data_IF_535750056732
#
_entry.id   IF_535750056732
#
_cell.length_a   1.000
_cell.length_b   1.000
_cell.length_c   1.000
_cell.angle_alpha   90.00
_cell.angle_beta   90.00
_cell.angle_gamma   90.00
#
_symmetry.space_group_name_H-M   'P 1'
#
loop_
_entity.id
_entity.type
_entity.pdbx_description
1 polymer ?
#
# COMPACT_ATOMS: atom_id res chain seq x y z
N UNK A 1 10.41 -17.47 6.78
CA UNK A 1 8.95 -17.03 7.09
C UNK A 1 8.48 -15.63 6.19
N UNK A 2 9.39 -15.03 5.38
CA UNK A 2 8.57 -13.56 5.15
C UNK A 2 7.92 -14.69 3.40
N UNK A 3 8.63 -15.43 2.81
CA UNK A 3 8.10 -16.40 1.43
C UNK A 3 6.96 -16.92 2.33
N UNK A 4 7.00 -17.43 2.74
CA UNK A 4 5.76 -18.81 3.38
C UNK A 4 4.52 -17.60 3.85
N UNK A 5 5.15 -16.36 4.54
CA UNK A 5 3.69 -16.00 4.53
C UNK A 5 3.30 -14.48 3.37
N UNK A 6 3.97 -14.71 2.15
CA UNK A 6 3.64 -14.53 0.95
C UNK A 6 2.81 -15.53 0.42
N UNK A 7 3.37 -16.68 -0.01
CA UNK A 7 2.44 -18.01 -0.38
C UNK A 7 1.35 -17.95 0.05
N UNK A 8 1.12 -17.85 1.54
CA UNK A 8 0.53 -18.18 2.64
C UNK A 8 -1.14 -17.16 1.47
N UNK A 9 -0.36 -16.22 1.71
CA UNK A 9 -1.05 -14.67 1.24
C UNK A 9 -1.59 -14.99 -0.06
N UNK A 10 -1.00 -14.90 -1.30
CA UNK A 10 -2.01 -15.50 -2.78
C UNK A 10 -2.37 -16.86 -3.13
N UNK A 11 -2.04 -17.92 -1.69
CA UNK A 11 -3.36 -19.09 -1.28
C UNK A 11 -5.11 -18.61 -1.20
N UNK A 12 -4.70 -17.50 -0.33
CA UNK A 12 -5.38 -17.11 0.54
C UNK A 12 -6.34 -16.23 -0.72
N UNK A 13 -5.58 -15.31 -1.49
CA UNK A 13 -6.43 -14.65 -2.30
C UNK A 13 -6.77 -15.31 -3.65
N UNK A 14 -6.07 -16.15 -3.80
CA UNK A 14 -6.66 -17.68 -5.17
C UNK A 14 -8.13 -18.23 -4.30
N UNK A 15 -8.30 -18.72 -2.89
CA UNK A 15 -9.25 -19.63 -2.56
C UNK A 15 -10.04 -18.67 -2.34
N UNK A 16 -10.49 -17.17 -2.51
CA UNK A 16 -10.93 -16.86 -2.07
C UNK A 16 -11.80 -16.42 -0.44
N UNK A 17 -11.17 -16.66 0.15
CA UNK A 17 -11.03 -16.39 1.76
C UNK A 17 -10.28 -14.35 1.97
N UNK A 18 -10.27 -14.09 1.06
CA UNK A 18 -10.15 -12.57 0.96
C UNK A 18 -11.03 -11.94 0.16
N UNK A 19 -12.30 -12.95 -0.22
CA UNK A 19 -13.34 -11.67 -1.19
C UNK A 19 -13.72 -10.60 -0.23
N UNK A 20 -14.17 -9.81 -0.99
CA UNK A 20 -14.59 -8.51 -0.73
C UNK A 20 -15.27 -7.89 -1.87
N UNK A 21 -16.19 -6.75 -1.81
CA UNK A 21 -16.82 -6.14 -2.73
C UNK A 21 -16.55 -4.86 -2.49
N UNK A 22 -15.86 -4.39 -1.07
CA UNK A 22 -15.53 -2.93 -0.89
C UNK A 22 -13.76 -2.41 0.35
N UNK A 23 -13.39 -1.99 -0.79
CA UNK A 23 -11.74 -1.85 -0.58
C UNK A 23 -11.34 -0.44 -0.47
N UNK A 24 -10.31 0.00 1.10
CA UNK A 24 -10.01 1.45 0.78
C UNK A 24 -8.50 1.07 -0.18
N UNK A 25 -8.22 2.16 -0.74
CA UNK A 25 -6.58 2.08 -1.09
C UNK A 25 -5.72 3.60 -0.70
N UNK A 26 -4.63 3.48 -0.16
CA UNK A 26 -3.85 4.57 -0.02
C UNK A 26 -2.04 4.45 -0.37
N UNK A 27 -1.69 5.25 -0.56
CA UNK A 27 -0.09 5.35 -0.95
C UNK A 27 1.09 6.08 0.78
N UNK A 28 1.71 4.61 1.13
CA UNK A 28 2.53 5.90 2.51
C UNK A 28 3.74 5.97 1.84
N UNK A 29 4.83 6.83 2.12
CA UNK A 29 5.96 7.00 1.62
C UNK A 29 7.26 6.81 2.72
N UNK A 30 7.99 6.10 2.24
CA UNK A 30 9.32 6.04 3.06
C UNK A 30 10.50 6.23 1.88
N UNK A 31 11.20 5.78 2.65
CA UNK A 31 12.77 6.18 2.09
C UNK A 31 14.25 5.23 1.89
N UNK A 32 14.64 4.61 1.38
CA UNK A 32 15.84 3.94 1.29
C UNK A 32 17.26 4.46 2.20
N UNK A 33 17.67 4.12 2.83
CA UNK A 33 18.89 5.42 3.22
C UNK A 33 18.77 6.75 3.63
N UNK A 34 18.09 7.25 2.71
CA UNK A 34 18.06 8.66 2.69
C UNK A 34 16.37 9.07 2.04
N UNK A 35 15.96 10.38 2.73
CA UNK A 35 15.03 10.94 1.90
C UNK A 35 14.72 11.31 0.16
N UNK A 36 16.18 11.06 -0.43
CA UNK A 36 16.31 11.62 -1.58
C UNK A 36 16.81 10.14 -2.66
N UNK A 37 16.31 9.25 -1.70
CA UNK A 37 15.63 7.68 -2.40
C UNK A 37 14.57 7.58 -1.71
N UNK A 38 13.23 7.82 -2.24
CA UNK A 38 12.27 7.51 -1.51
C UNK A 38 11.44 6.09 -2.31
N UNK A 39 10.72 5.81 -1.64
CA UNK A 39 9.92 4.49 -1.79
C UNK A 39 8.38 4.77 -1.55
N UNK A 40 7.20 4.58 -2.37
CA UNK A 40 6.07 4.42 -2.37
C UNK A 40 5.46 2.83 -1.45
N UNK A 41 4.80 3.10 -0.86
CA UNK A 41 4.31 1.26 -0.35
C UNK A 41 2.64 1.66 -0.47
N UNK A 42 2.28 1.38 -1.66
CA UNK A 42 0.79 1.20 -2.13
C UNK A 42 0.28 -0.27 -1.45
N UNK A 43 -0.66 0.41 -0.64
CA UNK A 43 -1.56 -0.37 0.43
C UNK A 43 -3.47 -0.63 0.36
N UNK A 44 -3.56 -1.89 0.02
CA UNK A 44 -5.02 -2.09 -0.53
C UNK A 44 -5.55 -2.89 0.86
N UNK A 45 -6.56 -2.42 1.65
CA UNK A 45 -7.36 -2.94 3.02
C UNK A 45 -8.46 -3.20 2.69
N UNK A 46 -9.56 -4.08 2.76
CA UNK A 46 -10.85 -4.57 3.32
C UNK A 46 -11.58 -3.39 3.93
N UNK A 47 -12.59 -2.56 3.39
CA UNK A 47 -13.00 -1.47 4.43
C UNK A 47 -13.43 -1.56 5.57
N UNK A 48 -14.54 -2.58 5.79
CA UNK A 48 -14.96 -2.93 7.24
C UNK A 48 -14.28 -3.57 7.80
N UNK A 49 -12.95 -4.43 7.88
CA UNK A 49 -12.74 -5.38 8.78
C UNK A 49 -10.91 -4.59 8.82
N UNK A 50 -10.16 -4.08 8.19
CA UNK A 50 -8.61 -4.03 7.46
C UNK A 50 -7.95 -5.06 7.48
N UNK A 51 -8.51 -5.97 6.80
CA UNK A 51 -7.89 -7.37 6.58
C UNK A 51 -6.84 -6.65 4.86
N UNK A 52 -5.47 -6.79 5.40
CA UNK A 52 -4.89 -6.49 3.80
C UNK A 52 -5.29 -7.21 3.03
N UNK A 53 -5.54 -6.55 1.78
CA UNK A 53 -6.12 -7.06 0.18
C UNK A 53 -4.52 -6.95 -0.59
N UNK A 54 -3.94 -6.03 -0.39
CA UNK A 54 -1.93 -6.22 -0.61
C UNK A 54 -1.29 -5.48 0.00
N UNK A 55 -0.25 -5.29 -0.76
CA UNK A 55 0.75 -4.20 -0.06
C UNK A 55 2.48 -4.37 -0.94
N UNK A 56 2.42 -3.23 -1.66
CA UNK A 56 3.56 -3.45 -2.32
C UNK A 56 4.23 -2.24 -2.55
N UNK A 57 5.84 -2.66 -2.56
CA UNK A 57 6.77 -1.48 -2.49
C UNK A 57 7.38 -1.16 -3.44
N UNK A 58 7.33 0.24 -4.04
CA UNK A 58 8.35 0.48 -5.02
C UNK A 58 9.16 1.95 -4.94
N UNK A 59 10.13 1.66 -5.73
CA UNK A 59 11.14 2.88 -5.81
C UNK A 59 9.97 4.05 -6.63
N UNK A 60 10.74 5.14 -6.38
CA UNK A 60 10.19 6.22 -7.31
C UNK A 60 11.29 7.56 -7.27
N UNK A 61 10.69 8.41 -8.06
CA UNK A 61 11.72 9.36 -8.55
C UNK A 61 10.96 10.62 -7.53
N UNK A 62 12.44 11.30 -6.70
CA UNK A 62 12.09 12.51 -5.98
C UNK A 62 11.49 13.67 -6.60
N UNK A 63 11.10 14.56 -6.18
CA UNK A 63 10.31 15.80 -6.84
C UNK A 63 11.10 17.06 -6.44
N UNK A 64 12.28 16.84 -6.23
CA UNK A 64 12.81 18.19 -5.17
C UNK A 64 14.15 18.06 -6.28
N UNK A 65 14.60 18.03 -7.12
CA UNK A 65 15.35 17.51 -7.63
C UNK A 65 16.71 18.69 -7.16
N UNK A 66 16.47 20.04 -7.08
CA UNK A 66 16.84 21.14 -7.01
C UNK A 66 17.72 21.21 -5.35
N UNK A 67 17.29 20.08 -4.23
CA UNK A 67 18.13 19.52 -2.93
C UNK A 67 18.44 18.53 -2.95
N UNK A 68 18.95 17.64 -4.13
CA UNK A 68 20.18 16.51 -4.19
C UNK A 68 21.44 16.67 -3.73
N UNK A 69 21.74 16.39 -2.81
CA UNK A 69 23.28 15.93 -2.36
C UNK A 69 23.86 15.92 -3.59
N UNK A 70 24.99 16.44 -3.76
CA UNK A 70 25.90 16.07 -5.37
C UNK A 70 26.20 14.19 -5.11
N UNK A 71 26.14 13.77 -4.26
CA UNK A 71 26.67 12.60 -4.42
C UNK A 71 25.68 11.57 -4.65
N UNK A 72 24.22 12.15 -5.04
CA UNK A 72 22.88 11.76 -5.52
C UNK A 72 22.78 12.15 -7.01
N UNK A 73 22.93 13.31 -7.10
CA UNK A 73 23.01 13.83 -8.30
C UNK A 73 22.68 13.23 -9.37
N UNK A 74 22.06 13.04 -10.16
CA UNK A 74 22.49 11.99 -11.36
C UNK A 74 22.31 10.73 -11.54
N UNK A 75 22.66 10.25 -10.29
CA UNK A 75 21.87 8.84 -9.69
C UNK A 75 20.36 8.46 -10.78
N UNK A 76 21.09 7.63 -11.78
CA UNK A 76 19.49 6.72 -12.07
C UNK A 76 18.55 6.01 -11.43
N UNK A 77 17.29 6.12 -10.80
CA UNK A 77 16.94 6.09 -10.09
C UNK A 77 14.84 5.36 -10.64
N UNK A 78 14.67 4.27 -11.32
CA UNK A 78 13.62 3.93 -11.77
C UNK A 78 12.29 4.25 -10.71
N UNK A 79 11.58 4.70 -11.58
CA UNK A 79 9.80 5.25 -11.08
C UNK A 79 9.32 3.90 -11.51
N UNK A 80 8.79 3.14 -10.46
CA UNK A 80 8.23 1.82 -9.87
C UNK A 80 6.80 2.03 -9.83
N UNK A 81 6.52 3.37 -9.39
CA UNK A 81 5.19 3.40 -8.25
C UNK A 81 4.01 2.99 -9.35
N UNK A 82 3.81 3.72 -10.30
CA UNK A 82 2.69 3.10 -11.46
C UNK A 82 2.16 1.37 -11.45
N UNK A 83 3.42 1.13 -10.80
CA UNK A 83 4.18 -0.89 -11.22
C UNK A 83 3.21 -1.11 -9.59
N UNK A 84 3.39 -1.07 -8.81
CA UNK A 84 2.92 -0.91 -7.58
C UNK A 84 1.77 -0.64 -7.51
N UNK A 85 1.30 0.09 -7.77
CA UNK A 85 -0.69 0.61 -7.73
C UNK A 85 -1.07 -0.35 -8.55
N UNK A 86 -0.34 -0.88 -10.10
CA UNK A 86 -1.27 -2.29 -10.78
C UNK A 86 -1.35 -3.42 -9.93
N UNK A 87 -0.08 -3.66 -9.61
CA UNK A 87 0.16 -4.84 -8.98
C UNK A 87 -1.10 -5.20 -7.45
N UNK A 88 -1.20 -3.95 -6.53
CA UNK A 88 -2.46 -3.71 -5.90
C UNK A 88 -3.90 -3.96 -6.44
N UNK A 89 -4.19 -3.11 -7.68
CA UNK A 89 -5.13 -3.05 -8.26
C UNK A 89 -5.69 -4.42 -8.91
N UNK A 90 -4.45 -5.52 -9.61
CA UNK A 90 -4.48 -6.78 -9.79
C UNK A 90 -4.92 -7.40 -8.57
N UNK A 91 -4.40 -7.86 -7.51
CA UNK A 91 -4.92 -8.38 -6.54
C UNK A 91 -6.61 -8.00 -5.77
N UNK A 92 -6.99 -6.41 -5.96
CA UNK A 92 -8.39 -6.40 -5.53
C UNK A 92 -8.92 -7.39 -6.54
N UNK A 93 -8.64 -7.20 -7.76
CA UNK A 93 -9.01 -7.65 -9.28
C UNK A 93 -9.31 -9.10 -8.28
N UNK A 94 -8.90 -9.99 -8.05
CA UNK A 94 -8.70 -11.12 -7.50
C UNK A 94 -9.65 -11.66 -6.29
N UNK A 95 -9.39 -10.70 -5.03
CA UNK A 95 -10.26 -10.64 -4.27
C UNK A 95 -12.21 -10.44 -4.27
N UNK A 96 -12.41 -9.70 -5.66
CA UNK A 96 -13.44 -9.01 -5.66
C UNK A 96 -14.63 -10.09 -6.23
N UNK A 97 -15.28 -10.57 -5.50
CA UNK A 97 -16.30 -11.35 -5.45
C UNK A 97 -17.19 -10.68 -6.69
N UNK A 98 -17.38 -9.42 -7.67
CA UNK A 98 -18.12 -9.35 -8.59
C UNK A 98 -17.14 -7.73 -8.62
N UNK A 99 -16.85 -7.47 -9.89
CA UNK A 99 -16.30 -6.03 -10.34
C UNK A 99 -17.86 -5.06 -10.72
N UNK A 100 -18.77 -5.59 -10.95
CA UNK A 100 -19.72 -4.44 -11.14
C UNK A 100 -20.45 -3.96 -9.29
N UNK A 101 -20.04 -5.09 -8.80
CA UNK A 101 -20.34 -4.70 -7.19
C UNK A 101 -19.26 -3.99 -6.15
N UNK A 102 -17.83 -4.19 -7.07
CA UNK A 102 -16.74 -3.66 -6.24
C UNK A 102 -16.75 -2.53 -6.13
N UNK A 103 -16.88 -1.65 -4.68
CA UNK A 103 -16.18 -0.35 -4.50
C UNK A 103 -14.93 -0.20 -4.10
N UNK A 104 -14.02 0.94 -4.41
CA UNK A 104 -13.03 1.20 -4.28
C UNK A 104 -12.82 2.80 -3.96
N UNK A 105 -12.75 3.17 -2.86
CA UNK A 105 -12.22 4.49 -2.11
C UNK A 105 -10.85 4.91 -1.80
N UNK A 106 -10.18 6.09 -2.37
CA UNK A 106 -8.91 6.19 -1.88
C UNK A 106 -9.31 8.02 -1.53
N UNK A 107 -8.17 8.45 -1.46
CA UNK A 107 -7.75 9.48 -1.08
C UNK A 107 -8.27 10.56 -2.59
N UNK A 108 -7.82 12.13 -2.49
CA UNK A 108 -8.35 12.62 -3.70
C UNK A 108 -6.83 12.75 -4.68
N UNK A 109 -5.97 11.66 -4.76
CA UNK A 109 -5.01 11.41 -5.61
C UNK A 109 -5.00 11.07 -6.34
N UNK A 110 -4.53 12.08 -7.33
CA UNK A 110 -4.75 11.90 -9.00
C UNK A 110 -4.59 10.69 -10.09
N UNK A 111 -3.20 9.96 -9.27
CA UNK A 111 -2.54 8.93 -9.93
C UNK A 111 -3.22 7.41 -9.63
N UNK A 112 -4.44 7.31 -8.95
CA UNK A 112 -5.18 6.12 -8.56
C UNK A 112 -6.45 6.03 -10.24
N UNK A 113 -6.84 7.05 -10.47
CA UNK A 113 -7.94 7.06 -11.49
C UNK A 113 -7.68 6.22 -12.66
N UNK A 114 -6.81 6.23 -13.25
CA UNK A 114 -5.91 6.13 -14.24
C UNK A 114 -6.15 4.29 -14.13
N UNK A 115 -5.14 4.07 -13.74
CA UNK A 115 -4.98 2.66 -13.36
C UNK A 115 -6.46 2.09 -12.64
N UNK A 116 -6.75 2.50 -11.61
CA UNK A 116 -8.02 1.74 -11.39
C UNK A 116 -9.00 1.12 -12.85
N UNK A 117 -9.47 2.32 -13.33
CA UNK A 117 -9.95 2.31 -14.96
C UNK A 117 -9.47 1.43 -15.75
N UNK A 118 -8.02 1.25 -15.69
CA UNK A 118 -7.35 0.27 -16.93
C UNK A 118 -8.07 -1.12 -16.57
N UNK A 119 -7.41 -1.25 -15.28
CA UNK A 119 -8.00 -2.79 -14.53
C UNK A 119 -8.75 -3.10 -13.88
N UNK A 120 -9.58 -2.33 -13.26
CA UNK A 120 -11.38 -2.60 -12.93
C UNK A 120 -12.16 -1.52 -13.72
N UNK A 121 -12.26 -1.72 -14.48
CA UNK A 121 -13.15 -0.65 -15.45
C UNK A 121 -14.42 -0.76 -15.03
N UNK A 122 -15.52 -1.67 -14.57
CA UNK A 122 -16.72 -1.98 -14.08
C UNK A 122 -16.54 -1.56 -12.91
N UNK A 123 -15.77 -1.30 -11.98
CA UNK A 123 -15.77 -1.12 -10.25
C UNK A 123 -16.18 0.28 -10.53
N UNK A 124 -16.78 0.82 -9.14
CA UNK A 124 -17.07 2.16 -8.53
C UNK A 124 -16.39 3.07 -7.81
N UNK A 125 -15.66 3.40 -8.85
CA UNK A 125 -14.31 3.98 -7.82
C UNK A 125 -15.08 5.44 -7.25
N UNK A 126 -14.82 6.06 -5.65
CA UNK A 126 -14.69 7.04 -5.30
C UNK A 126 -13.42 7.72 -4.59
N UNK A 127 -13.36 8.55 -4.58
CA UNK A 127 -12.19 9.46 -4.11
C UNK A 127 -13.15 10.26 -2.64
N UNK A 128 -12.30 10.25 -1.86
CA UNK A 128 -12.75 10.41 -0.58
C UNK A 128 -12.08 11.68 0.22
N UNK A 129 -12.58 12.89 0.48
CA UNK A 129 -11.10 13.89 1.60
C UNK A 129 -12.32 13.21 2.72
N UNK A 130 -10.65 13.13 3.39
CA UNK A 130 -10.20 13.33 4.91
C UNK A 130 -10.20 14.40 5.53
N UNK A 131 -11.38 15.01 6.40
CA UNK A 131 -11.31 16.06 7.42
C UNK A 131 -9.63 16.47 7.86
N UNK A 132 -9.16 17.68 7.48
CA UNK A 132 -8.14 18.04 7.74
C UNK A 132 -7.70 18.64 9.57
N UNK A 133 -8.97 18.79 9.91
CA UNK A 133 -9.25 19.26 11.18
C UNK A 133 -10.40 18.47 11.52
N UNK A 134 -9.73 17.50 12.85
CA UNK A 134 -10.69 16.83 13.65
C UNK A 134 -11.25 17.27 14.44
N UNK A 135 -12.73 18.20 14.11
CA UNK A 135 -14.19 18.13 14.42
C UNK A 135 -14.58 16.50 14.94
N UNK A 136 -14.32 16.58 16.35
CA UNK A 136 -14.34 15.38 16.83
C UNK A 136 -16.01 14.29 16.76
N UNK A 137 -16.78 14.96 15.76
CA UNK A 137 -18.31 15.00 15.35
C UNK A 137 -17.96 14.17 13.93
N UNK A 138 -17.23 14.71 13.05
CA UNK A 138 -16.91 14.14 11.34
C UNK A 138 -16.33 12.74 11.52
N UNK A 139 -16.90 11.62 11.48
CA UNK A 139 -15.91 10.35 11.00
C UNK A 139 -15.11 10.11 9.34
N UNK A 140 -14.28 9.81 9.99
CA UNK A 140 -13.44 10.31 8.74
C UNK A 140 -13.51 8.68 7.72
N UNK A 141 -14.26 9.17 6.61
CA UNK A 141 -14.72 8.03 5.39
C UNK A 141 -13.39 7.27 4.97
N UNK A 142 -12.12 7.45 4.96
CA UNK A 142 -10.84 6.51 5.42
C UNK A 142 -10.33 6.16 6.14
N UNK A 143 -10.95 6.11 7.71
CA UNK A 143 -10.81 5.41 8.59
C UNK A 143 -9.65 3.98 8.95
N UNK A 144 -10.39 2.97 7.91
CA UNK A 144 -9.79 1.67 8.45
C UNK A 144 -8.33 1.79 7.58
N UNK A 145 -8.40 2.35 6.16
CA UNK A 145 -6.91 2.59 5.66
C UNK A 145 -5.41 3.46 6.21
N UNK A 146 -6.19 4.92 6.97
CA UNK A 146 -5.49 5.19 8.19
C UNK A 146 -5.20 5.12 9.28
N UNK A 147 -5.69 4.01 9.71
CA UNK A 147 -5.68 3.33 10.80
C UNK A 147 -4.78 1.92 10.53
N UNK A 148 -4.89 1.48 9.22
CA UNK A 148 -3.58 -0.02 9.02
C UNK A 148 -2.30 0.85 8.41
N UNK A 149 -2.16 1.64 7.85
CA UNK A 149 -1.18 2.90 7.75
C UNK A 149 -0.32 3.11 8.77
N UNK A 150 -0.83 4.10 9.70
CA UNK A 150 -0.56 3.99 11.27
C UNK A 150 -0.21 3.21 11.92
N UNK A 151 -0.85 2.17 11.94
CA UNK A 151 0.11 0.76 12.39
C UNK A 151 1.40 0.31 11.64
N UNK A 152 1.23 0.61 10.26
CA UNK A 152 2.60 -0.28 9.67
C UNK A 152 3.67 1.06 10.00
N UNK A 153 3.42 2.06 10.70
CA UNK A 153 4.50 2.78 10.48
C UNK A 153 4.88 2.71 12.48
N UNK A 154 3.91 1.82 13.00
CA UNK A 154 4.26 1.89 14.61
C UNK A 154 4.86 0.74 14.45
N UNK A 155 4.64 -0.76 14.00
CA UNK A 155 4.82 -1.69 13.69
C UNK A 155 6.15 -2.53 13.09
N UNK A 156 6.55 -1.54 12.07
CA UNK A 156 7.34 -1.68 11.44
C UNK A 156 8.39 -0.38 11.04
N UNK A 157 9.45 -0.66 12.00
CA UNK A 157 10.56 0.34 12.28
C UNK A 157 11.19 0.92 11.13
N UNK A 158 11.30 0.16 9.39
CA UNK A 158 11.82 0.81 8.42
C UNK A 158 10.89 1.85 7.84
N UNK A 159 9.39 1.73 8.02
CA UNK A 159 8.40 2.73 8.20
C UNK A 159 8.19 4.16 8.55
N UNK A 160 8.91 4.03 10.06
CA UNK A 160 9.27 5.18 10.70
C UNK A 160 9.96 6.21 10.15
N UNK A 161 10.26 6.49 9.35
CA UNK A 161 11.02 7.60 8.21
C UNK A 161 12.46 8.25 9.55
N UNK A 162 12.66 7.53 10.07
CA UNK A 162 13.82 7.81 10.88
C UNK A 162 15.13 7.02 10.02
N UNK A 163 16.00 7.92 10.34
CA UNK A 163 17.61 7.57 9.25
C UNK A 163 18.03 6.19 9.65
N UNK A 164 17.88 5.89 11.16
CA UNK A 164 18.79 5.14 10.77
C UNK A 164 18.28 3.70 11.24
N UNK A 165 16.60 3.55 10.80
CA UNK A 165 16.14 2.60 10.91
C UNK A 165 15.67 2.27 9.22
N UNK A 166 16.39 3.16 8.50
CA UNK A 166 15.38 3.45 7.08
C UNK A 166 15.97 1.72 6.26
N UNK A 167 15.06 1.33 5.40
CA UNK A 167 15.12 0.06 4.46
C UNK A 167 16.94 0.74 4.02
N UNK A 168 17.74 -0.54 3.70
CA UNK A 168 18.61 -0.36 3.24
C UNK A 168 18.54 -1.39 1.88
N UNK A 169 17.65 -2.18 1.59
CA UNK A 169 17.41 -2.67 0.72
C UNK A 169 15.75 -3.10 0.32
N UNK A 170 15.30 -2.36 -0.57
CA UNK A 170 13.89 -2.69 -1.25
C UNK A 170 13.38 -3.76 -0.65
N UNK A 171 14.23 -5.48 -1.31
CA UNK A 171 13.71 -6.43 -1.29
C UNK A 171 13.04 -6.71 -0.13
N UNK A 172 13.89 -6.05 1.33
CA UNK A 172 14.12 -6.40 2.97
C UNK A 172 12.95 -5.41 3.35
N UNK A 173 12.64 -4.58 2.78
CA UNK A 173 11.54 -3.75 3.44
C UNK A 173 10.16 -4.80 2.42
N UNK A 174 9.83 -5.17 1.45
CA UNK A 174 8.95 -5.97 0.94
C UNK A 174 8.36 -7.34 1.88
N UNK A 175 9.99 -7.51 2.00
CA UNK A 175 9.44 -9.10 2.85
C UNK A 175 9.02 -9.12 3.85
N UNK A 176 9.13 -7.52 4.85
CA UNK A 176 8.74 -7.55 5.84
C UNK A 176 7.13 -6.93 6.02
N UNK A 177 6.95 -6.40 4.74
CA UNK A 177 5.70 -6.17 4.46
C UNK A 177 4.58 -7.16 4.47
N UNK A 178 5.19 -8.38 3.75
CA UNK A 178 4.66 -9.86 3.79
C UNK A 178 4.10 -10.39 4.93
N UNK A 179 5.30 -9.88 6.02
CA UNK A 179 5.11 -10.42 7.32
C UNK A 179 4.10 -9.87 8.20
N UNK A 180 4.27 -8.56 7.24
CA UNK A 180 2.76 -7.75 8.27
C UNK A 180 1.77 -7.77 7.92
N UNK A 181 0.96 -8.43 6.58
CA UNK A 181 0.27 -9.05 6.04
C UNK A 181 0.03 -9.95 6.84
N UNK A 182 0.81 -11.35 6.91
CA UNK A 182 0.47 -12.05 7.77
C UNK A 182 -0.07 -11.89 8.91
N UNK A 183 0.79 -11.19 9.93
CA UNK A 183 0.42 -10.94 11.28
C UNK A 183 -1.00 -9.99 11.30
N UNK A 184 -1.09 -9.10 10.62
CA UNK A 184 -2.46 -8.33 10.41
C UNK A 184 -3.61 -9.01 10.57
N UNK A 185 -3.60 -10.14 9.21
CA UNK A 185 -4.64 -10.85 8.69
C UNK A 185 -4.72 -12.35 9.62
N UNK A 186 -3.98 -12.34 10.92
CA UNK A 186 -3.93 -13.52 11.39
C UNK A 186 -3.96 -15.03 11.05
N UNK A 187 -2.43 -14.76 10.09
CA UNK A 187 -2.34 -16.06 9.17
C UNK A 187 -1.39 -17.17 10.39
N UNK A 188 -1.56 -18.58 10.22
CA UNK A 188 -0.84 -19.19 11.09
C UNK A 188 -0.06 -19.92 9.91
N UNK A 189 1.23 -19.06 10.04
CA UNK A 189 2.64 -20.41 9.18
C UNK A 189 2.97 -21.16 10.39
N UNK A 190 2.64 -22.11 9.24
CA UNK A 190 2.91 -23.75 9.35
C UNK A 190 4.66 -24.00 8.53
N UNK A 191 5.97 -23.95 9.22
CA UNK A 191 7.39 -24.47 8.49
C UNK A 191 7.14 -25.67 7.76
#
# INVERSE_FOLDING_TARGET
MAMLARKEHERRLESGELETNWVQFDEIETFEHTKFRPISVALAVRAKTGEIIEVQAAPFRTRVEQHVPLKYKGEYRPDHRSVAIEDCMLSIKKAARSEVNLVIESDESTHYAKTIKRVLPKSRYRQLTSPRVKNQKDHDPLFMINHICSRLRHDLSRMSRKTWVTTKLMERLQMHLDLFIAYQNGYRLSA
#
